data_IF_422704234204
#
_entry.id   IF_422704234204
#
_cell.length_a   1.000
_cell.length_b   1.000
_cell.length_c   1.000
_cell.angle_alpha   90.00
_cell.angle_beta   90.00
_cell.angle_gamma   90.00
#
_symmetry.space_group_name_H-M   'P 1'
#
loop_
_entity.id
_entity.type
_entity.pdbx_description
1 polymer ?
#
# COMPACT_ATOMS: atom_id res chain seq x y z
N UNK A 1 -38.53 -33.30 34.35
CA UNK A 1 -37.32 -33.08 33.43
C UNK A 1 -37.44 -31.79 32.94
N UNK A 2 -36.45 -30.95 32.98
CA UNK A 2 -35.65 -29.21 32.69
C UNK A 2 -34.39 -29.02 31.74
N UNK A 3 -34.77 -29.60 30.21
CA UNK A 3 -33.46 -28.88 29.93
C UNK A 3 -33.07 -27.38 29.90
N UNK A 4 -31.79 -26.95 30.12
CA UNK A 4 -31.56 -25.99 30.45
C UNK A 4 -31.72 -24.93 29.15
N UNK A 5 -31.85 -23.07 29.06
CA UNK A 5 -32.04 -22.56 28.07
C UNK A 5 -30.39 -22.69 27.41
N UNK A 6 -30.74 -22.33 26.20
CA UNK A 6 -29.73 -22.58 24.99
C UNK A 6 -28.10 -21.73 24.97
N UNK A 7 -27.54 -22.21 25.18
CA UNK A 7 -25.73 -21.16 25.02
C UNK A 7 -25.99 -20.49 23.55
N UNK A 8 -26.66 -19.62 23.49
CA UNK A 8 -26.32 -18.66 22.46
C UNK A 8 -25.31 -17.61 22.52
N UNK A 9 -23.82 -18.38 21.97
CA UNK A 9 -22.58 -17.45 21.93
C UNK A 9 -22.53 -16.71 20.41
N UNK A 10 -22.82 -15.78 21.17
CA UNK A 10 -23.17 -14.79 19.99
C UNK A 10 -21.56 -14.30 19.51
N UNK A 11 -21.16 -15.02 18.55
CA UNK A 11 -19.95 -15.09 17.78
C UNK A 11 -20.28 -13.48 16.98
N UNK A 12 -19.88 -12.52 17.51
CA UNK A 12 -19.18 -11.13 16.89
C UNK A 12 -18.45 -10.74 16.43
N UNK A 13 -18.59 -11.12 14.62
CA UNK A 13 -17.33 -11.02 13.69
C UNK A 13 -16.96 -9.32 13.79
N UNK A 14 -16.22 -9.35 14.06
CA UNK A 14 -15.04 -8.31 14.11
C UNK A 14 -14.70 -8.53 13.01
N UNK A 15 -15.42 -7.54 12.13
CA UNK A 15 -14.76 -6.83 10.90
C UNK A 15 -14.18 -5.86 11.51
N UNK A 16 -12.52 -6.28 11.22
CA UNK A 16 -11.52 -5.28 11.41
C UNK A 16 -11.72 -4.79 10.13
N UNK A 17 -11.59 -3.56 10.52
CA UNK A 17 -12.02 -2.38 9.47
C UNK A 17 -10.50 -2.03 8.93
N UNK A 18 -10.40 -3.05 7.86
CA UNK A 18 -9.49 -2.07 7.42
C UNK A 18 -9.50 -0.94 6.76
N UNK A 19 -8.49 -0.13 7.55
CA UNK A 19 -8.63 1.60 7.25
C UNK A 19 -7.82 1.86 6.09
N UNK A 20 -6.95 1.01 5.83
CA UNK A 20 -6.12 1.36 4.86
C UNK A 20 -5.65 0.67 3.54
N UNK A 21 -5.61 1.62 2.04
CA UNK A 21 -5.60 1.48 0.82
C UNK A 21 -5.04 -0.03 0.52
N UNK A 22 -5.34 -1.19 0.30
CA UNK A 22 -4.90 -2.04 -0.14
C UNK A 22 -5.20 -2.94 -1.80
N UNK A 23 -4.43 -3.18 -2.76
CA UNK A 23 -4.46 -3.86 -3.64
C UNK A 23 -5.54 -5.16 -3.46
N UNK A 24 -6.80 -4.67 -4.48
CA UNK A 24 -7.58 -5.40 -4.39
C UNK A 24 -8.02 -6.98 -5.37
N UNK A 25 -7.24 -6.03 -6.46
CA UNK A 25 -7.82 -6.70 -7.70
C UNK A 25 -6.77 -6.68 -8.54
N UNK A 26 -5.52 -7.72 -8.93
CA UNK A 26 -5.40 -9.08 -8.53
C UNK A 26 -5.33 -9.16 -7.15
N UNK A 27 -5.42 -10.64 -7.24
CA UNK A 27 -5.25 -10.77 -5.30
C UNK A 27 -4.01 -10.68 -4.94
N UNK A 28 -3.59 -10.25 -3.69
CA UNK A 28 -2.40 -9.64 -3.54
C UNK A 28 -1.40 -11.46 -3.18
N UNK A 29 -0.73 -10.61 -3.04
CA UNK A 29 0.22 -12.48 -2.61
C UNK A 29 0.30 -12.23 -0.94
N UNK A 30 0.49 -11.10 -0.27
CA UNK A 30 1.13 -10.73 0.73
C UNK A 30 -0.07 -10.55 2.14
N UNK A 31 -0.38 -10.85 3.02
CA UNK A 31 -1.47 -10.28 4.01
C UNK A 31 -1.24 -10.98 5.56
N UNK A 32 -0.67 -12.36 5.74
CA UNK A 32 -0.68 -12.98 6.47
C UNK A 32 0.00 -12.02 8.07
N UNK A 33 0.92 -11.91 7.70
CA UNK A 33 2.05 -10.71 8.77
C UNK A 33 1.14 -9.40 9.05
N UNK A 34 0.72 -8.69 7.99
CA UNK A 34 0.54 -7.35 8.15
C UNK A 34 -1.08 -7.12 7.86
N UNK A 35 -2.18 -7.92 8.52
CA UNK A 35 -3.71 -8.75 7.96
C UNK A 35 -3.94 -7.15 6.68
N UNK A 36 -2.97 -7.48 5.74
CA UNK A 36 -3.48 -7.49 4.35
C UNK A 36 -2.69 -5.66 3.84
N UNK A 37 -2.06 -5.26 4.88
CA UNK A 37 -1.76 -3.92 4.90
C UNK A 37 0.05 -3.36 4.85
N UNK A 38 0.64 -3.49 4.02
CA UNK A 38 1.86 -3.67 4.08
C UNK A 38 2.00 -1.81 3.61
N UNK A 39 2.84 -1.36 4.67
CA UNK A 39 3.11 0.13 4.67
C UNK A 39 4.29 0.87 5.40
N UNK A 40 4.94 1.79 4.80
CA UNK A 40 6.15 2.26 5.28
C UNK A 40 6.23 2.96 6.71
N UNK A 41 5.45 3.24 6.84
CA UNK A 41 4.82 3.77 8.04
C UNK A 41 5.08 2.72 9.37
N UNK A 42 4.26 1.31 9.00
CA UNK A 42 4.05 0.33 9.87
C UNK A 42 5.76 -0.62 9.49
N UNK A 43 6.82 0.10 8.68
CA UNK A 43 8.05 -0.42 8.70
C UNK A 43 8.37 -1.43 7.46
N UNK A 44 6.79 -1.87 6.58
CA UNK A 44 7.57 -2.32 5.60
C UNK A 44 8.37 -1.47 4.87
N UNK A 45 8.99 -2.50 3.77
CA UNK A 45 10.22 -1.81 3.34
C UNK A 45 10.07 -2.12 1.27
N UNK A 46 8.80 -2.22 0.97
CA UNK A 46 8.68 -3.02 -0.16
C UNK A 46 9.52 -4.00 -0.80
N UNK A 47 9.69 -4.25 -2.10
CA UNK A 47 8.73 -3.49 -3.17
C UNK A 47 7.38 -3.86 -3.00
N UNK A 48 6.92 -5.19 -2.25
CA UNK A 48 6.27 -6.07 -2.41
C UNK A 48 5.22 -5.55 -1.44
N UNK A 49 3.67 -6.43 -1.02
CA UNK A 49 3.36 -6.25 0.54
C UNK A 49 3.89 -7.87 1.51
N UNK A 50 4.71 -8.40 0.65
CA UNK A 50 5.40 -10.03 1.15
C UNK A 50 6.53 -10.04 0.16
N UNK A 51 7.28 -10.73 0.85
CA UNK A 51 8.96 -11.79 -0.16
C UNK A 51 8.61 -12.88 -0.76
N UNK A 52 9.09 -12.75 -1.75
CA UNK A 52 8.92 -13.69 -3.09
C UNK A 52 8.87 -15.39 -2.61
N UNK A 53 9.77 -15.70 -1.40
CA UNK A 53 9.89 -17.27 -0.55
C UNK A 53 8.43 -17.46 0.01
N UNK A 54 7.49 -16.29 0.44
CA UNK A 54 6.24 -16.11 1.25
C UNK A 54 4.95 -16.41 0.26
N UNK A 55 5.20 -16.35 -0.91
CA UNK A 55 4.71 -16.00 -2.06
C UNK A 55 3.53 -17.57 -2.04
N UNK A 56 1.65 -17.27 -1.70
CA UNK A 56 1.48 -18.57 -1.99
C UNK A 56 1.42 -19.04 -3.49
N UNK A 57 2.14 -17.77 -4.49
CA UNK A 57 2.30 -18.72 -5.91
C UNK A 57 3.69 -20.03 -6.19
N UNK A 58 4.39 -20.21 -4.69
CA UNK A 58 4.97 -20.89 -4.65
C UNK A 58 4.69 -22.45 -4.68
N UNK A 59 3.42 -22.49 -3.87
CA UNK A 59 2.42 -23.73 -4.05
C UNK A 59 2.09 -24.71 -5.03
N UNK A 60 2.16 -25.62 -5.37
CA UNK A 60 1.23 -26.41 -6.26
C UNK A 60 0.11 -26.52 -6.07
N UNK A 61 0.40 -26.40 -4.92
CA UNK A 61 -1.53 -26.41 -4.32
C UNK A 61 -2.26 -25.01 -4.73
N UNK A 62 -2.37 -23.90 -4.78
CA UNK A 62 -2.63 -23.07 -4.55
C UNK A 62 -2.86 -22.40 -6.37
N UNK A 63 -3.93 -22.25 -6.44
CA UNK A 63 -4.31 -21.90 -8.35
C UNK A 63 -3.42 -20.79 -9.17
N UNK A 64 -3.12 -20.94 -10.04
CA UNK A 64 -2.62 -19.91 -10.82
C UNK A 64 -3.39 -19.22 -11.62
N UNK A 65 -2.84 -17.85 -11.68
CA UNK A 65 -3.53 -16.94 -12.48
C UNK A 65 -3.26 -16.75 -13.81
N UNK A 66 -3.93 -16.95 -14.87
CA UNK A 66 -3.28 -17.01 -16.11
C UNK A 66 -3.54 -15.68 -16.64
N UNK A 67 -2.74 -14.87 -17.65
CA UNK A 67 -3.27 -13.47 -18.05
C UNK A 67 -2.41 -13.79 -19.68
N UNK A 68 -2.61 -13.34 -20.72
CA UNK A 68 -2.00 -13.14 -22.34
C UNK A 68 -1.22 -12.23 -22.49
N UNK A 69 -0.41 -12.07 -23.25
CA UNK A 69 0.47 -10.74 -23.62
C UNK A 69 -0.57 -9.86 -24.50
N UNK A 70 -0.40 -8.32 -24.20
CA UNK A 70 -1.55 -7.43 -24.68
C UNK A 70 -3.21 -7.16 -24.38
N UNK A 71 -3.33 -8.33 -23.73
CA UNK A 71 -4.47 -7.97 -22.42
C UNK A 71 -4.94 -6.62 -21.68
N UNK A 72 -5.61 -6.25 -21.33
CA UNK A 72 -5.55 -5.39 -20.77
C UNK A 72 -6.47 -6.39 -19.34
N UNK A 73 -5.62 -6.14 -18.35
CA UNK A 73 -5.97 -6.42 -17.19
C UNK A 73 -6.16 -5.06 -15.91
N UNK A 74 -7.89 -5.77 -15.46
CA UNK A 74 -8.17 -4.87 -14.28
C UNK A 74 -7.54 -4.87 -13.13
N UNK A 75 -7.29 -3.89 -12.74
CA UNK A 75 -6.53 -3.48 -11.41
C UNK A 75 -7.59 -2.11 -10.64
N UNK A 76 -7.67 -3.25 -8.95
CA UNK A 76 -8.94 -2.29 -8.25
C UNK A 76 -7.91 -2.12 -6.54
N UNK A 77 -8.25 -1.46 -6.32
CA UNK A 77 -8.00 -1.21 -4.76
C UNK A 77 -9.09 -0.42 -4.11
N UNK A 78 -9.38 -0.52 -2.64
CA UNK A 78 -9.96 0.05 -1.66
C UNK A 78 -10.11 1.07 -1.66
N UNK A 79 -10.67 2.21 -1.68
CA UNK A 79 -10.60 3.52 -1.49
C UNK A 79 -10.03 4.23 0.04
N UNK A 80 -11.38 3.49 0.64
CA UNK A 80 -11.89 4.17 2.07
C UNK A 80 -11.40 4.93 2.58
N UNK A 81 -10.96 5.34 3.69
CA UNK A 81 -10.79 6.93 4.40
C UNK A 81 -9.80 7.96 4.34
N UNK A 82 -9.04 7.41 2.98
CA UNK A 82 -7.96 8.22 2.39
C UNK A 82 -8.01 8.64 1.04
N UNK A 83 -8.11 10.04 0.89
CA UNK A 83 -8.12 10.76 -0.25
C UNK A 83 -6.86 10.85 -0.41
N UNK A 84 -6.69 10.87 -2.05
CA UNK A 84 -5.49 11.86 -3.17
C UNK A 84 -4.54 10.79 -3.19
N UNK A 85 -2.94 11.33 -3.77
CA UNK A 85 -2.12 10.49 -4.16
C UNK A 85 -2.08 10.01 -5.41
N UNK A 86 -1.23 9.25 -5.66
CA UNK A 86 -0.96 8.69 -6.86
C UNK A 86 -1.17 6.86 -6.69
N UNK A 87 -1.16 6.13 -7.86
CA UNK A 87 -0.80 4.69 -8.24
C UNK A 87 0.06 4.82 -9.01
N UNK A 88 1.23 3.61 -8.50
CA UNK A 88 2.28 3.24 -9.64
C UNK A 88 1.80 2.07 -9.81
N UNK A 89 1.87 1.02 -11.00
CA UNK A 89 1.61 0.35 -11.36
C UNK A 89 2.64 -0.05 -11.98
N UNK A 90 3.53 -1.47 -12.16
CA UNK A 90 4.95 -1.97 -12.42
C UNK A 90 4.84 -3.51 -13.22
N UNK A 91 5.11 -4.04 -13.70
CA UNK A 91 5.54 -5.25 -13.56
C UNK A 91 6.86 -6.00 -14.27
N UNK A 92 7.59 -6.50 -13.03
CA UNK A 92 8.26 -7.59 -13.62
C UNK A 92 8.62 -9.33 -13.67
N UNK A 93 9.35 -9.98 -14.49
CA UNK A 93 9.47 -11.52 -13.65
C UNK A 93 9.39 -11.67 -12.20
N UNK A 94 9.12 -12.53 -12.07
CA UNK A 94 8.31 -13.26 -10.71
C UNK A 94 9.94 -13.71 -10.15
N UNK A 95 11.04 -13.81 -10.17
CA UNK A 95 12.17 -13.93 -9.43
C UNK A 95 12.95 -12.56 -9.25
N UNK A 96 12.48 -11.58 -9.95
CA UNK A 96 13.06 -10.33 -9.71
C UNK A 96 11.77 -9.61 -8.98
N UNK A 97 10.84 -10.14 -8.07
CA UNK A 97 9.62 -9.35 -7.43
C UNK A 97 10.21 -8.92 -6.25
N UNK A 98 11.67 -9.17 -5.53
CA UNK A 98 11.83 -8.50 -4.40
C UNK A 98 13.07 -7.48 -4.28
N UNK A 99 13.52 -7.29 -5.65
CA UNK A 99 13.97 -6.29 -6.15
C UNK A 99 13.46 -4.67 -6.70
N UNK A 100 14.02 -3.57 -5.97
CA UNK A 100 13.66 -2.15 -6.53
C UNK A 100 14.21 -1.72 -7.39
N UNK A 101 14.81 -2.19 -8.25
CA UNK A 101 15.51 -1.72 -8.97
C UNK A 101 14.77 -1.96 -10.76
N UNK A 102 14.37 -3.78 -10.56
CA UNK A 102 13.74 -3.85 -11.47
C UNK A 102 12.62 -3.79 -11.55
N UNK A 103 11.22 -3.16 -10.56
CA UNK A 103 10.50 -2.29 -10.52
C UNK A 103 10.04 -1.28 -11.20
N UNK A 104 11.26 -0.16 -10.91
CA UNK A 104 11.44 1.01 -11.65
C UNK A 104 11.77 1.20 -12.94
N UNK A 105 13.07 0.13 -13.49
CA UNK A 105 13.21 -0.11 -14.75
C UNK A 105 11.87 -0.64 -15.85
N UNK A 106 10.37 -1.29 -15.01
CA UNK A 106 9.77 -1.69 -15.59
C UNK A 106 8.19 -1.29 -15.44
N UNK A 107 8.05 -0.01 -14.94
CA UNK A 107 6.71 0.66 -14.61
C UNK A 107 6.00 0.54 -16.46
N UNK A 108 4.31 0.47 -15.49
CA UNK A 108 3.63 0.31 -16.84
C UNK A 108 2.93 1.87 -17.03
N UNK A 109 2.41 2.30 -15.58
CA UNK A 109 1.47 2.87 -15.40
C UNK A 109 1.74 3.47 -14.39
N UNK A 110 1.40 5.41 -13.96
CA UNK A 110 0.94 6.21 -12.53
C UNK A 110 -0.45 6.56 -13.36
N UNK A 111 -1.29 6.76 -12.08
CA UNK A 111 -2.59 6.66 -12.23
C UNK A 111 -2.95 7.83 -10.91
N UNK A 112 -4.06 8.69 -11.44
CA UNK A 112 -3.99 9.62 -9.98
C UNK A 112 -4.77 8.30 -9.20
N UNK A 113 -5.10 8.14 -7.92
CA UNK A 113 -5.59 7.19 -6.64
C UNK A 113 -6.91 7.49 -6.91
N UNK A 114 -7.57 8.72 -6.90
CA UNK A 114 -9.19 8.43 -7.27
C UNK A 114 -9.59 9.34 -8.58
N UNK A 115 -9.41 7.99 -9.62
CA UNK A 115 -9.84 8.08 -10.98
C UNK A 115 -11.11 7.98 -11.45
N UNK A 116 -12.05 7.43 -10.31
CA UNK A 116 -13.26 7.62 -10.97
C UNK A 116 -13.81 6.46 -9.31
N UNK A 117 -13.63 7.11 -8.38
CA UNK A 117 -13.85 6.40 -7.40
C UNK A 117 -14.04 8.00 -6.34
N UNK A 118 -14.96 8.05 -4.82
CA UNK A 118 -14.47 8.91 -3.99
C UNK A 118 -14.81 9.00 -2.61
N UNK A 119 -15.24 9.95 -2.13
CA UNK A 119 -16.15 9.99 -0.35
C UNK A 119 -17.47 9.57 -1.12
N UNK A 120 -17.72 8.77 -0.07
CA UNK A 120 -19.59 8.85 -0.06
C UNK A 120 -20.57 10.07 0.41
N UNK A 121 -19.44 10.93 0.73
CA UNK A 121 -20.47 11.99 1.07
C UNK A 121 -19.67 13.11 0.50
N UNK A 122 -19.46 13.78 -0.89
CA UNK A 122 -18.86 15.08 -0.95
C UNK A 122 -19.36 16.16 -0.65
N UNK A 123 -20.35 16.32 0.20
CA UNK A 123 -20.44 17.11 0.59
C UNK A 123 -20.31 17.28 2.01
N UNK A 124 -19.56 16.33 2.24
CA UNK A 124 -18.59 16.72 3.94
C UNK A 124 -16.91 17.36 3.82
N UNK A 125 -17.22 18.24 4.43
CA UNK A 125 -15.57 18.95 4.30
C UNK A 125 -14.88 19.18 5.66
N UNK A 126 -15.28 18.06 6.63
CA UNK A 126 -14.39 17.52 8.02
C UNK A 126 -13.27 17.63 7.71
N UNK A 127 -12.65 17.44 6.71
CA UNK A 127 -11.27 16.86 6.24
C UNK A 127 -10.76 17.49 5.39
N UNK A 128 -11.79 18.74 4.89
CA UNK A 128 -11.21 18.88 3.15
C UNK A 128 -12.08 18.90 2.11
N UNK A 129 -11.62 19.46 0.69
CA UNK A 129 -12.84 18.81 -0.37
C UNK A 129 -12.53 17.78 -0.65
N UNK A 130 -13.46 17.09 -0.50
CA UNK A 130 -13.39 15.84 -1.27
C UNK A 130 -12.72 14.81 -0.29
N UNK A 131 -12.84 15.17 0.76
CA UNK A 131 -11.67 14.24 1.38
C UNK A 131 -12.42 13.24 3.07
N UNK A 132 -13.65 13.27 2.77
CA UNK A 132 -14.45 12.27 3.33
C UNK A 132 -13.96 10.88 2.97
N UNK A 133 -14.47 9.87 3.65
CA UNK A 133 -14.66 8.39 3.73
C UNK A 133 -14.80 8.04 2.64
N UNK A 134 -15.04 6.89 2.20
CA UNK A 134 -15.87 6.36 0.42
C UNK A 134 -15.61 5.12 0.72
N UNK A 135 -16.29 3.91 0.36
CA UNK A 135 -16.01 2.20 0.52
C UNK A 135 -16.15 2.16 -1.18
N UNK A 136 -16.49 2.83 -2.21
CA UNK A 136 -16.39 2.48 -3.52
C UNK A 136 -15.01 2.09 -4.19
N UNK A 137 -14.83 1.20 -4.43
CA UNK A 137 -13.44 0.44 -5.14
C UNK A 137 -13.15 1.36 -6.38
N UNK A 138 -11.60 1.61 -6.30
CA UNK A 138 -10.86 2.65 -7.53
C UNK A 138 -10.03 1.66 -8.08
N UNK A 139 -10.45 2.01 -9.64
CA UNK A 139 -10.16 0.84 -10.58
C UNK A 139 -9.17 1.82 -11.28
N UNK A 140 -8.47 0.84 -12.57
CA UNK A 140 -7.08 0.86 -13.44
C UNK A 140 -6.95 0.20 -14.46
N UNK A 141 -6.72 -0.02 -15.76
CA UNK A 141 -6.56 -1.33 -16.61
C UNK A 141 -4.40 -0.38 -16.26
N UNK A 142 -3.99 -2.10 -17.15
CA UNK A 142 -3.05 -1.92 -17.60
C UNK A 142 -2.81 -2.90 -18.54
N UNK A 143 -1.81 -2.82 -19.78
CA UNK A 143 -1.77 -3.70 -20.96
C UNK A 143 -0.92 -4.87 -20.46
N UNK A 144 -0.70 -5.94 -20.51
CA UNK A 144 0.61 -7.05 -20.10
C UNK A 144 1.59 -7.01 -21.53
N UNK A 145 2.52 -6.60 -20.93
CA UNK A 145 3.20 -6.10 -21.51
C UNK A 145 3.71 -7.37 -23.08
N UNK A 146 4.03 -6.80 -24.18
CA UNK A 146 4.42 -8.26 -25.31
C UNK A 146 5.34 -8.49 -25.41
N UNK A 147 6.54 -8.01 -24.33
CA UNK A 147 8.02 -8.65 -24.57
C UNK A 147 8.13 -9.16 -23.85
N UNK A 148 7.01 -9.95 -22.69
CA UNK A 148 7.21 -11.06 -21.62
C UNK A 148 7.28 -12.72 -22.31
N UNK A 149 8.45 -13.55 -22.18
CA UNK A 149 8.41 -14.31 -22.83
C UNK A 149 7.61 -15.02 -22.71
N UNK A 150 6.86 -16.42 -23.34
CA UNK A 150 5.68 -16.84 -22.86
C UNK A 150 5.58 -18.39 -21.67
N UNK A 151 5.15 -18.65 -21.25
CA UNK A 151 4.89 -19.63 -19.88
C UNK A 151 5.97 -19.38 -18.69
N UNK A 152 5.86 -17.47 -18.34
CA UNK A 152 6.32 -16.58 -18.11
C UNK A 152 5.61 -16.29 -16.66
N UNK A 153 6.14 -16.61 -15.57
CA UNK A 153 5.77 -16.28 -13.98
C UNK A 153 5.71 -14.53 -13.80
N UNK A 154 5.39 -13.84 -13.80
CA UNK A 154 5.45 -12.64 -13.41
C UNK A 154 4.83 -12.28 -11.97
N UNK A 155 5.57 -10.52 -12.00
CA UNK A 155 4.55 -10.01 -10.36
C UNK A 155 4.01 -8.70 -10.86
N UNK A 156 2.99 -8.35 -11.03
CA UNK A 156 2.16 -7.00 -11.22
C UNK A 156 2.41 -6.78 -9.44
N UNK A 157 2.84 -4.79 -9.45
CA UNK A 157 3.09 -4.25 -8.60
C UNK A 157 1.93 -3.39 -8.62
N UNK A 158 1.74 -2.66 -7.14
CA UNK A 158 0.83 -1.84 -7.45
C UNK A 158 1.11 -0.93 -5.79
N UNK A 159 1.36 0.56 -6.20
CA UNK A 159 2.30 1.50 -4.94
C UNK A 159 1.12 2.33 -5.09
N UNK A 160 0.63 2.76 -3.49
CA UNK A 160 -0.18 4.11 -3.42
C UNK A 160 0.64 5.04 -2.27
N UNK A 161 0.91 6.29 -3.24
CA UNK A 161 1.81 7.40 -2.52
C UNK A 161 1.38 8.13 -2.35
N UNK A 162 1.59 9.12 -1.55
CA UNK A 162 1.21 11.02 -1.53
C UNK A 162 -0.08 11.21 -1.50
N UNK A 163 -0.58 9.94 -0.64
CA UNK A 163 -2.06 10.26 0.05
C UNK A 163 -1.86 10.95 1.38
N UNK A 164 -3.10 11.72 1.60
CA UNK A 164 -3.21 12.57 2.58
C UNK A 164 -3.89 12.28 4.06
N UNK A 165 -4.24 13.28 5.00
CA UNK A 165 -5.03 12.84 6.10
C UNK A 165 -4.52 12.01 7.08
N UNK A 166 -3.03 11.87 7.58
CA UNK A 166 -3.03 10.46 8.60
C UNK A 166 -3.72 11.09 9.94
N UNK A 167 -4.76 9.94 10.47
CA UNK A 167 -5.45 10.37 11.61
C UNK A 167 -6.41 11.75 11.68
N UNK A 168 -6.83 12.03 10.33
CA UNK A 168 -7.38 13.10 10.99
C UNK A 168 -7.13 14.24 9.96
N UNK A 169 -5.50 14.66 10.29
CA UNK A 169 -4.53 15.58 10.38
C UNK A 169 -4.15 16.31 8.92
N UNK A 170 -5.37 17.38 8.40
CA UNK A 170 -5.14 17.74 6.80
C UNK A 170 -4.04 18.14 5.96
N UNK A 171 -3.07 17.86 7.27
CA UNK A 171 -2.20 18.86 7.02
C UNK A 171 -0.68 18.17 6.89
N UNK A 172 -1.12 16.38 6.69
CA UNK A 172 -0.26 15.29 6.87
C UNK A 172 -0.16 14.17 5.76
N UNK A 173 0.80 13.59 4.99
CA UNK A 173 0.78 12.69 4.46
C UNK A 173 0.91 11.18 5.04
N UNK A 174 0.07 10.38 4.62
CA UNK A 174 0.97 8.63 4.57
C UNK A 174 1.88 8.51 3.97
N UNK A 175 2.39 7.17 4.37
CA UNK A 175 3.60 6.36 3.65
C UNK A 175 3.44 6.01 2.56
N UNK A 176 3.88 5.46 1.52
CA UNK A 176 3.57 4.30 1.24
C UNK A 176 3.11 2.79 1.02
N UNK A 177 2.22 2.49 0.24
CA UNK A 177 1.73 1.17 0.75
C UNK A 177 1.54 0.12 -0.44
N UNK A 178 1.92 -0.74 -0.12
CA UNK A 178 2.11 -1.63 -1.49
C UNK A 178 1.57 -2.76 -1.24
N UNK A 179 1.43 -3.14 -2.55
CA UNK A 179 0.90 -4.66 -2.74
C UNK A 179 1.25 -5.70 -4.19
N UNK A 180 1.19 -6.20 -4.30
CA UNK A 180 1.76 -7.17 -5.46
C UNK A 180 0.84 -8.71 -5.31
N UNK A 181 0.69 -8.68 -7.15
CA UNK A 181 -0.03 -9.88 -7.30
C UNK A 181 0.88 -10.62 -8.51
N UNK A 182 0.89 -11.95 -8.21
CA UNK A 182 2.17 -13.31 -9.10
C UNK A 182 0.65 -14.08 -10.30
N UNK A 183 1.54 -14.06 -11.24
CA UNK A 183 0.73 -15.21 -12.16
C UNK A 183 1.73 -15.51 -13.24
N UNK A 184 0.86 -16.20 -14.24
CA UNK A 184 1.75 -16.29 -15.37
C UNK A 184 0.88 -15.91 -16.79
N UNK A 185 2.10 -15.84 -17.72
CA UNK A 185 1.75 -14.98 -19.08
C UNK A 185 1.67 -16.16 -19.97
N UNK A 186 0.98 -16.11 -20.55
CA UNK A 186 0.78 -17.39 -21.86
C UNK A 186 0.07 -16.66 -22.94
N UNK A 187 0.33 -17.03 -23.95
CA UNK A 187 0.00 -16.74 -25.34
C UNK A 187 -0.02 -15.04 -25.45
N UNK A 188 -1.14 -14.72 -26.64
CA UNK A 188 -1.58 -13.19 -27.18
C UNK A 188 0.07 -12.95 -27.82
N UNK A 189 -0.32 -12.00 -28.28
CA UNK A 189 0.97 -11.00 -29.57
C UNK A 189 2.25 -10.60 -29.04
N UNK A 190 3.17 -11.24 -29.80
CA UNK A 190 4.27 -10.73 -29.09
C UNK A 190 4.93 -9.29 -29.45
N UNK A 191 6.13 -8.68 -29.40
CA UNK A 191 7.01 -7.89 -29.50
C UNK A 191 8.30 -7.70 -28.99
N UNK A 192 9.31 -7.20 -29.32
CA UNK A 192 10.32 -6.98 -28.53
C UNK A 192 10.47 -5.69 -28.07
N UNK A 193 9.45 -5.09 -28.02
CA UNK A 193 8.97 -3.40 -27.46
C UNK A 193 8.76 -3.27 -26.32
N UNK A 194 9.44 -2.76 -25.45
CA UNK A 194 9.87 -2.34 -23.64
C UNK A 194 8.49 -1.45 -24.21
N UNK A 195 6.84 -1.48 -23.45
CA UNK A 195 6.63 -0.55 -23.02
C UNK A 195 7.00 0.94 -22.24
N UNK A 196 6.93 2.04 -22.83
CA UNK A 196 7.37 3.27 -21.69
C UNK A 196 6.18 3.67 -21.04
N UNK A 197 6.40 4.17 -19.49
CA UNK A 197 5.80 4.64 -18.62
C UNK A 197 4.60 5.58 -19.22
N UNK A 198 3.01 5.07 -18.90
CA UNK A 198 2.03 6.35 -19.19
C UNK A 198 1.32 6.98 -18.02
N UNK A 199 0.90 8.05 -18.13
CA UNK A 199 0.22 8.29 -16.71
C UNK A 199 -0.93 9.11 -17.11
N UNK A 200 -1.90 8.92 -16.38
CA UNK A 200 -3.51 9.25 -16.46
C UNK A 200 -3.97 9.54 -15.54
N UNK A 201 -3.86 11.36 -15.25
CA UNK A 201 -3.99 12.10 -14.69
C UNK A 201 -6.11 12.12 -14.75
N UNK A 202 -6.30 13.23 -13.73
CA UNK A 202 -8.13 13.07 -13.86
C UNK A 202 -8.20 12.85 -12.21
N UNK A 203 -8.28 12.57 -11.28
CA UNK A 203 -8.91 12.42 -10.04
C UNK A 203 -10.47 13.25 -9.67
N UNK A 204 -11.27 12.60 -8.84
CA UNK A 204 -12.51 13.43 -8.42
C UNK A 204 -12.18 15.17 -8.30
N UNK A 205 -11.39 15.33 -7.85
CA UNK A 205 -11.14 17.13 -7.38
C UNK A 205 -10.71 17.99 -8.56
N UNK A 206 -10.05 17.06 -9.75
CA UNK A 206 -9.48 17.89 -10.96
C UNK A 206 -9.75 17.18 -11.99
N UNK A 207 -11.15 16.75 -12.12
CA UNK A 207 -11.60 15.60 -13.06
C UNK A 207 -11.18 16.08 -14.77
N UNK A 208 -10.77 15.31 -15.78
CA UNK A 208 -10.42 15.89 -16.90
C UNK A 208 -9.02 16.64 -17.42
N UNK A 209 -8.18 16.53 -15.58
CA UNK A 209 -7.05 17.14 -16.14
C UNK A 209 -5.80 16.55 -15.86
N UNK A 210 -4.67 16.76 -16.36
CA UNK A 210 -3.26 15.68 -16.54
C UNK A 210 -2.96 15.81 -14.99
N UNK A 211 -3.55 16.17 -14.10
CA UNK A 211 -2.61 16.04 -12.42
C UNK A 211 -3.64 15.30 -11.44
N UNK A 212 -3.01 15.16 -10.49
CA UNK A 212 -3.66 14.42 -9.53
C UNK A 212 -3.70 15.89 -8.13
N UNK A 213 -4.68 15.90 -6.94
CA UNK A 213 -4.27 16.20 -5.81
C UNK A 213 -3.77 15.01 -4.68
N UNK A 214 -2.30 15.31 -4.05
CA UNK A 214 -1.55 14.90 -3.21
C UNK A 214 -0.92 15.79 -1.62
N UNK A 215 -0.02 14.67 -1.22
CA UNK A 215 0.24 15.26 0.32
C UNK A 215 1.44 14.78 0.28
N UNK A 216 2.41 16.09 0.88
CA UNK A 216 4.07 15.39 0.97
C UNK A 216 4.49 15.11 -0.31
N UNK A 217 4.89 14.12 -0.83
CA UNK A 217 5.57 13.87 -2.34
C UNK A 217 5.07 13.20 -3.09
N UNK A 218 5.19 13.69 -4.33
CA UNK A 218 4.81 13.16 -5.87
C UNK A 218 6.01 11.89 -6.21
N UNK A 219 6.58 11.25 -5.23
CA UNK A 219 7.87 10.37 -5.91
C UNK A 219 8.33 9.23 -4.89
N UNK A 220 7.91 7.96 -5.56
CA UNK A 220 8.02 6.64 -4.99
C UNK A 220 9.55 6.75 -3.83
N UNK A 221 9.77 5.93 -2.76
CA UNK A 221 10.83 6.51 -2.22
C UNK A 221 11.21 7.36 -1.52
N UNK A 222 10.73 8.52 -1.65
CA UNK A 222 10.55 9.83 -0.86
C UNK A 222 10.60 9.43 1.02
N UNK A 223 9.43 8.94 0.92
CA UNK A 223 8.90 7.90 2.19
C UNK A 223 9.47 7.15 2.79
N UNK A 224 10.59 7.48 3.36
CA UNK A 224 11.52 6.50 4.13
C UNK A 224 11.76 6.99 5.48
N UNK A 225 11.69 5.58 5.96
CA UNK A 225 12.33 5.36 7.97
C UNK A 225 13.32 4.81 7.63
N UNK A 226 14.34 4.75 7.10
CA UNK A 226 15.57 3.82 6.76
C UNK A 226 15.28 2.31 7.34
N UNK A 227 15.75 1.90 8.53
CA UNK A 227 15.41 0.68 8.95
C UNK A 227 14.74 0.28 10.42
N UNK A 228 14.32 1.98 10.71
CA UNK A 228 13.54 2.14 11.82
C UNK A 228 12.06 0.90 11.67
N UNK A 229 11.71 0.57 12.78
CA UNK A 229 10.28 0.23 12.57
C UNK A 229 9.25 0.77 14.07
N UNK A 230 8.15 0.85 13.99
CA UNK A 230 7.66 1.31 14.97
C UNK A 230 7.99 0.57 16.52
N UNK A 231 7.50 1.14 17.44
CA UNK A 231 7.34 0.79 18.55
C UNK A 231 6.08 0.60 19.68
N UNK A 232 5.31 -0.45 19.22
CA UNK A 232 3.87 -0.29 20.02
C UNK A 232 3.50 0.00 21.45
N UNK A 233 2.97 0.76 21.91
CA UNK A 233 3.17 1.17 23.32
C UNK A 233 1.42 0.65 23.13
N UNK A 234 0.79 -0.40 24.38
CA UNK A 234 -0.96 -0.59 24.76
C UNK A 234 -1.21 1.04 24.92
N UNK A 235 -2.48 1.37 24.08
CA UNK A 235 -3.15 2.23 24.21
C UNK A 235 -2.85 3.80 24.02
N UNK A 236 -1.52 3.63 22.98
CA UNK A 236 -1.31 4.59 22.24
C UNK A 236 -1.23 4.24 20.81
N UNK A 237 -1.96 4.58 19.75
CA UNK A 237 -2.36 4.23 18.51
C UNK A 237 -1.18 5.10 17.51
N UNK A 238 -0.21 5.67 18.00
CA UNK A 238 0.28 6.63 17.09
C UNK A 238 1.73 5.89 17.29
N UNK A 239 1.81 5.32 18.42
CA UNK A 239 2.92 4.37 18.34
C UNK A 239 3.15 3.47 17.46
N UNK A 240 2.07 2.82 16.64
CA UNK A 240 1.92 1.58 15.94
C UNK A 240 2.48 2.00 14.68
N UNK A 241 2.81 2.96 14.00
CA UNK A 241 3.41 3.89 12.99
C UNK A 241 4.79 4.58 13.11
N UNK A 242 5.13 4.87 12.21
CA UNK A 242 6.21 5.90 11.92
C UNK A 242 6.01 7.54 11.37
N UNK A 243 4.48 7.14 11.13
CA UNK A 243 3.69 8.00 10.37
C UNK A 243 3.66 9.34 11.10
N UNK A 244 3.19 10.56 10.75
CA UNK A 244 2.87 11.00 9.58
C UNK A 244 4.43 10.73 8.44
N UNK A 245 4.31 10.73 7.53
CA UNK A 245 5.54 10.77 6.26
C UNK A 245 6.21 12.27 6.20
N UNK A 246 5.26 13.05 5.83
CA UNK A 246 5.73 14.25 5.70
C UNK A 246 4.26 15.16 6.49
N UNK A 247 4.69 16.61 6.61
CA UNK A 247 3.57 17.78 6.71
C UNK A 247 3.74 18.28 6.05
N UNK A 248 2.68 19.73 5.64
CA UNK A 248 2.20 20.23 4.69
C UNK A 248 0.84 20.66 4.02
N UNK A 249 -0.06 21.32 3.40
CA UNK A 249 -0.82 21.35 2.52
C UNK A 249 -0.93 20.50 1.48
N UNK A 250 -1.91 19.83 1.14
CA UNK A 250 -2.68 19.46 -0.16
C UNK A 250 -1.69 20.52 -1.32
N UNK A 251 -1.44 19.55 -2.43
CA UNK A 251 -0.89 19.91 -3.31
C UNK A 251 -1.25 19.31 -4.61
N UNK A 252 -1.50 19.94 -5.81
CA UNK A 252 -1.74 19.44 -7.37
C UNK A 252 -0.33 19.24 -8.21
N UNK A 253 -0.49 18.51 -9.05
CA UNK A 253 0.68 17.96 -9.44
C UNK A 253 0.62 16.70 -10.42
N UNK A 254 1.97 16.23 -10.97
CA UNK A 254 2.19 14.99 -11.84
C UNK A 254 3.15 14.10 -10.92
N UNK A 255 3.17 12.76 -11.23
CA UNK A 255 4.14 11.71 -10.49
C UNK A 255 5.06 12.64 -11.72
N UNK A 256 6.20 12.32 -10.29
CA UNK A 256 8.02 13.09 -10.59
C UNK A 256 7.98 11.47 -11.58
N UNK A 257 8.89 13.01 -12.74
CA UNK A 257 9.61 12.12 -14.06
C UNK A 257 8.44 12.75 -15.18
N UNK A 258 6.84 12.58 -14.73
CA UNK A 258 5.80 12.26 -15.89
C UNK A 258 5.31 13.52 -16.08
N UNK A 259 5.97 14.88 -15.65
CA UNK A 259 5.16 16.16 -16.08
C UNK A 259 6.63 16.94 -17.47
N UNK A 260 5.68 16.96 -17.89
CA UNK A 260 6.41 17.70 -19.32
C UNK A 260 6.35 19.50 -19.05
N UNK A 261 6.94 19.74 -18.78
CA UNK A 261 7.04 21.10 -18.42
C UNK A 261 6.50 21.26 -16.93
N UNK A 262 7.74 22.52 -16.25
CA UNK A 262 7.42 23.28 -14.85
C UNK A 262 6.20 24.22 -15.32
N UNK A 263 5.16 23.99 -14.71
CA UNK A 263 4.16 25.26 -14.44
C UNK A 263 4.25 25.39 -12.72
N UNK A 264 5.22 26.34 -12.11
CA UNK A 264 5.07 26.94 -11.02
C UNK A 264 3.71 26.67 -10.36
N UNK A 265 3.49 27.16 -8.90
CA UNK A 265 1.80 27.43 -8.36
C UNK A 265 1.33 28.17 -8.83
N UNK A 266 0.50 28.08 -9.87
CA UNK A 266 -0.25 29.54 -10.44
C UNK A 266 -1.45 30.27 -9.51
N UNK A 267 -0.41 31.48 -9.13
CA UNK A 267 -0.57 32.11 -7.48
C UNK A 267 -2.31 33.37 -8.60
N UNK A 268 -3.43 32.70 -8.88
CA UNK A 268 -4.05 33.51 -9.57
C UNK A 268 -5.66 32.85 -9.53
N UNK A 269 -6.30 33.28 -8.34
CA UNK A 269 -7.73 33.42 -8.56
C UNK A 269 -8.19 34.31 -6.95
N UNK A 270 -8.52 35.74 -7.19
CA UNK A 270 -9.07 36.70 -7.00
C UNK A 270 -9.89 36.65 -7.89
N UNK A 271 -11.44 36.96 -7.18
CA UNK A 271 -12.52 37.51 -7.95
C UNK A 271 -12.75 38.39 -8.70
N UNK A 272 -12.55 39.22 -10.18
CA UNK A 272 -12.72 40.33 -9.88
C UNK A 272 -14.87 41.03 -10.00
N UNK A 273 -14.63 42.07 -9.31
CA UNK A 273 -15.59 43.01 -10.03
C UNK A 273 -15.95 44.59 -8.55
N UNK A 274 -15.76 45.48 -9.50
CA UNK A 274 -16.02 46.94 -9.20
C UNK A 274 -16.54 47.41 -8.29
N UNK A 275 -16.11 48.38 -7.62
CA UNK A 275 -16.38 49.68 -7.98
C UNK A 275 -15.55 50.76 -7.40
N UNK A 276 -16.11 52.28 -8.27
CA UNK A 276 -15.67 53.66 -7.66
C UNK A 276 -14.27 54.17 -7.46
N UNK A 277 -13.87 55.33 -7.40
CA UNK A 277 -12.80 55.92 -7.23
C UNK A 277 -12.81 56.86 -6.07
N UNK A 278 -11.49 57.50 -5.43
CA UNK A 278 -10.54 58.26 -5.10
C UNK A 278 -9.11 58.07 -4.85
N UNK A 279 -8.46 58.82 -5.62
CA UNK A 279 -7.80 60.19 -5.30
C UNK A 279 -6.68 59.87 -4.51
N UNK A 280 -5.12 60.94 -4.97
CA UNK A 280 -3.99 61.07 -4.25
C UNK A 280 -4.02 60.17 -3.01
N UNK A 281 -2.67 59.67 -2.91
CA UNK A 281 -1.77 60.59 -2.51
C UNK A 281 -0.22 59.43 -2.61
N UNK A 282 1.29 60.31 -2.26
CA UNK A 282 2.33 59.33 -2.17
C UNK A 282 2.43 59.50 -0.74
N UNK A 283 2.99 58.36 -0.49
CA UNK A 283 3.23 58.11 1.65
C UNK A 283 4.57 57.52 1.15
N UNK A 284 5.61 58.29 2.05
CA UNK A 284 6.75 57.54 2.38
C UNK A 284 6.49 56.18 2.83
N UNK A 285 7.82 55.30 2.70
CA UNK A 285 8.05 53.93 3.59
C UNK A 285 8.72 54.17 4.51
N UNK A 286 7.81 53.66 6.04
CA UNK A 286 8.68 53.45 7.03
C UNK A 286 9.83 52.64 7.36
N UNK A 287 11.05 53.51 7.98
CA UNK A 287 11.90 52.46 8.45
C UNK A 287 11.26 51.17 9.54
N UNK A 288 12.26 49.65 8.94
CA UNK A 288 11.98 48.86 9.82
C UNK A 288 12.48 48.83 11.31
N UNK A 289 11.85 48.44 12.25
CA UNK A 289 11.73 48.21 13.51
C UNK A 289 12.59 47.18 14.08
N UNK A 290 13.67 47.79 14.75
CA UNK A 290 15.43 46.97 15.35
C UNK A 290 14.79 45.80 16.23
N UNK A 291 15.45 44.56 15.95
CA UNK A 291 14.51 43.38 16.80
C UNK A 291 15.55 43.49 18.10
N UNK A 292 14.54 43.51 19.33
CA UNK A 292 15.39 42.97 20.47
C UNK A 292 15.96 41.42 20.50
N UNK A 293 16.88 42.20 20.99
CA UNK A 293 17.73 40.84 21.88
C UNK A 293 17.62 39.58 22.56
N UNK A 294 17.32 38.78 21.84
CA UNK A 294 16.45 37.21 22.98
C UNK A 294 17.96 36.97 24.06
N UNK A 295 16.95 37.32 24.89
CA UNK A 295 17.96 36.77 26.81
C UNK A 295 18.31 35.40 26.33
N UNK A 296 19.65 35.12 27.32
CA UNK A 296 19.96 33.71 27.24
C UNK A 296 19.37 32.75 28.04
N UNK A 297 19.37 31.63 27.48
CA UNK A 297 18.92 30.67 27.98
C UNK A 297 19.22 30.20 29.31
N UNK A 298 18.64 29.77 30.68
CA UNK A 298 19.26 29.36 31.94
C UNK A 298 19.48 27.77 31.41
N UNK A 299 20.55 27.58 32.02
CA UNK A 299 21.34 26.47 32.03
C UNK A 299 20.67 25.34 33.02
N UNK A 300 21.16 24.04 32.11
CA UNK A 300 20.69 22.94 32.54
C UNK A 300 20.64 22.16 33.65
N UNK A 301 20.43 21.82 34.98
CA UNK A 301 20.92 21.30 35.87
C UNK A 301 21.40 20.07 35.26
N UNK A 302 22.73 19.87 36.00
CA UNK A 302 23.41 17.86 35.57
C UNK A 302 22.58 17.41 36.76
N UNK A 303 22.47 16.18 36.05
CA UNK A 303 21.62 15.07 36.62
C UNK A 303 22.83 14.07 37.65
N UNK A 304 22.63 13.87 39.06
CA UNK A 304 23.55 12.76 39.28
C UNK A 304 23.30 11.55 39.11
N UNK A 305 25.13 11.13 39.33
CA UNK A 305 25.49 10.04 38.90
C UNK A 305 24.38 8.95 39.78
N UNK A 306 24.84 7.60 38.53
CA UNK A 306 24.35 6.34 38.61
C UNK A 306 25.05 5.63 40.13
N UNK A 307 24.38 4.90 41.04
CA UNK A 307 25.17 4.13 41.90
C UNK A 307 25.01 2.66 41.03
N UNK A 308 26.24 2.26 41.23
CA UNK A 308 26.15 0.81 41.25
C UNK A 308 25.68 -0.29 41.65
N UNK A 309 25.34 -1.66 41.52
CA UNK A 309 24.75 -2.55 42.05
C UNK A 309 25.54 -3.92 42.30
N UNK A 310 26.16 -4.35 43.06
CA UNK A 310 26.70 -5.19 42.64
C UNK A 310 26.93 -6.88 42.08
N UNK A 311 27.24 -7.54 41.30
CA UNK A 311 27.04 -8.50 40.44
C UNK A 311 27.21 -9.73 41.76
N UNK A 312 26.34 -10.87 41.66
CA UNK A 312 27.03 -11.94 42.54
C UNK A 312 25.96 -13.11 41.65
N UNK A 313 27.43 -14.41 41.77
CA UNK A 313 26.89 -14.96 40.44
C UNK A 313 26.14 -16.65 41.42
N UNK A 314 25.36 -16.71 40.86
CA UNK A 314 25.27 -18.02 41.25
C UNK A 314 25.29 -19.12 39.56
N UNK A 315 26.02 -20.65 40.02
CA UNK A 315 26.41 -21.69 39.18
C UNK A 315 24.82 -22.40 38.94
N UNK A 316 24.77 -22.91 37.70
CA UNK A 316 24.06 -24.08 37.65
C UNK A 316 24.31 -25.00 36.50
N UNK A 317 25.11 -26.00 36.53
CA UNK A 317 25.56 -26.89 35.12
C UNK A 317 24.32 -27.74 35.20
N UNK A 318 23.89 -27.86 34.11
CA UNK A 318 22.83 -29.39 33.56
C UNK A 318 23.64 -29.80 32.40
N UNK A 319 23.91 -31.58 32.43
CA UNK A 319 25.00 -31.90 31.68
C UNK A 319 24.52 -32.13 29.86
N UNK A 320 25.81 -31.68 29.38
CA UNK A 320 25.94 -32.50 27.64
C UNK A 320 25.14 -33.89 28.10
N UNK A 321 25.06 -34.43 26.73
CA UNK A 321 24.40 -35.96 26.44
C UNK A 321 24.48 -35.93 25.17
N UNK A 322 25.52 -36.50 24.60
CA UNK A 322 25.94 -36.84 23.20
C UNK A 322 26.07 -38.02 22.70
N UNK A 323 25.24 -38.79 21.43
CA UNK A 323 25.55 -40.20 21.16
C UNK A 323 24.45 -41.35 21.59
N UNK A 324 23.66 -42.11 21.04
CA UNK A 324 24.89 -43.16 19.96
C UNK A 324 23.31 -43.55 19.01
N UNK A 325 22.81 -43.56 18.11
CA UNK A 325 24.37 -44.52 16.74
C UNK A 325 23.36 -44.31 15.38
N UNK A 326 24.37 -44.65 14.25
CA UNK A 326 23.83 -44.86 12.95
C UNK A 326 22.59 -46.33 13.03
N UNK A 327 21.95 -46.44 11.84
CA UNK A 327 21.46 -47.83 11.91
C UNK A 327 21.53 -47.72 9.94
N UNK A 328 21.79 -49.09 9.56
CA UNK A 328 22.01 -49.10 8.17
C UNK A 328 20.80 -49.36 7.52
N UNK A 329 21.07 -49.07 6.33
CA UNK A 329 20.22 -49.73 4.83
C UNK A 329 20.16 -51.06 4.97
N UNK A 330 19.55 -51.49 4.50
CA UNK A 330 19.12 -53.05 3.59
C UNK A 330 18.49 -52.52 1.46
N UNK A 331 19.51 -53.10 0.83
CA UNK A 331 19.32 -53.42 -0.17
C UNK A 331 18.51 -54.08 -0.97
N UNK A 332 17.69 -53.96 -1.61
CA UNK A 332 16.95 -55.22 -2.26
C UNK A 332 16.31 -55.11 -3.69
N UNK A 333 17.46 -55.66 -4.73
CA UNK A 333 16.45 -55.78 -5.79
C UNK A 333 14.93 -56.47 -5.74
N UNK A 334 14.03 -56.12 -6.75
CA UNK A 334 13.91 -57.28 -7.76
C UNK A 334 12.96 -55.86 -8.94
N UNK A 335 12.83 -56.19 -10.51
CA UNK A 335 12.04 -56.04 -11.42
C UNK A 335 11.15 -57.22 -11.53
N UNK A 336 9.94 -56.86 -11.97
CA UNK A 336 9.70 -57.61 -12.74
C UNK A 336 8.54 -56.19 -14.60
N UNK A 337 8.74 -57.01 -15.42
CA UNK A 337 7.86 -55.89 -16.45
C UNK A 337 6.49 -56.52 -16.81
N UNK A 338 5.87 -56.08 -17.63
CA UNK A 338 4.78 -56.35 -18.71
C UNK A 338 3.53 -55.95 -17.52
N UNK A 339 2.75 -54.64 -18.17
CA UNK A 339 1.95 -55.00 -19.55
C UNK A 339 1.35 -53.35 -19.97
N UNK A 340 0.69 -53.44 -21.14
CA UNK A 340 0.66 -52.60 -22.14
C UNK A 340 -0.94 -52.12 -21.99
N UNK A 341 -1.10 -51.15 -22.50
CA UNK A 341 -2.89 -50.82 -23.26
C UNK A 341 -3.96 -50.37 -22.41
N UNK A 342 -4.85 -49.45 -22.49
CA UNK A 342 -5.03 -48.41 -23.18
C UNK A 342 -5.58 -47.09 -23.15
N UNK A 343 -4.84 -46.10 -24.09
CA UNK A 343 -6.12 -45.00 -24.60
C UNK A 343 -7.38 -45.00 -24.39
N UNK A 344 -7.63 -43.80 -23.19
CA UNK A 344 -8.90 -43.10 -23.24
C UNK A 344 -8.74 -41.40 -23.65
N UNK A 345 -9.59 -41.53 -24.69
CA UNK A 345 -9.80 -39.67 -25.15
C UNK A 345 -11.23 -39.42 -23.83
N UNK A 346 -10.81 -38.54 -23.12
CA UNK A 346 -11.66 -37.49 -22.47
C UNK A 346 -12.01 -35.90 -23.37
N UNK A 347 -12.98 -35.39 -23.47
CA UNK A 347 -13.12 -34.10 -24.08
C UNK A 347 -13.51 -32.98 -22.80
N UNK A 348 -13.20 -31.70 -22.84
CA UNK A 348 -13.46 -30.71 -22.01
C UNK A 348 -14.83 -30.55 -21.15
N UNK A 349 -14.96 -30.78 -20.17
CA UNK A 349 -15.51 -30.25 -19.16
C UNK A 349 -15.54 -29.07 -18.81
N UNK A 350 -16.23 -27.88 -19.19
CA UNK A 350 -16.64 -26.90 -18.96
C UNK A 350 -17.08 -26.34 -17.41
N UNK A 351 -16.89 -25.93 -16.18
CA UNK A 351 -16.98 -25.73 -14.93
C UNK A 351 -18.25 -24.53 -15.28
N UNK A 352 -19.20 -24.76 -14.72
CA UNK A 352 -20.06 -23.84 -14.87
C UNK A 352 -19.98 -22.46 -13.51
N UNK A 353 -20.27 -21.31 -13.77
CA UNK A 353 -20.11 -20.27 -13.12
C UNK A 353 -21.44 -20.06 -12.03
N UNK A 354 -20.67 -20.45 -11.04
CA UNK A 354 -21.79 -19.64 -9.54
C UNK A 354 -21.40 -18.76 -9.04
N UNK A 355 -22.65 -18.03 -9.69
CA UNK A 355 -22.63 -16.05 -8.98
C UNK A 355 -22.70 -16.02 -7.58
N UNK A 356 -22.53 -15.89 -6.73
CA UNK A 356 -22.33 -15.75 -5.16
C UNK A 356 -22.27 -13.84 -5.12
N UNK A 357 -23.43 -13.33 -5.21
CA UNK A 357 -22.81 -12.04 -4.58
C UNK A 357 -22.99 -12.20 -3.24
N UNK A 358 -22.76 -11.74 -2.21
CA UNK A 358 -22.96 -11.47 -1.05
C UNK A 358 -22.87 -9.65 -0.95
N UNK A 359 -24.21 -8.91 -1.13
CA UNK A 359 -24.03 -7.55 -0.56
C UNK A 359 -24.36 -7.49 0.91
N UNK A 360 -23.49 -7.31 1.79
CA UNK A 360 -23.42 -7.33 3.41
C UNK A 360 -22.92 -5.54 3.24
N UNK A 361 -23.78 -4.68 3.06
CA UNK A 361 -23.57 -3.38 4.02
C UNK A 361 -23.51 -2.95 5.33
N UNK A 362 -22.38 -2.90 6.08
CA UNK A 362 -21.54 -3.10 6.87
C UNK A 362 -21.88 -1.71 7.40
N UNK A 363 -22.31 -0.73 8.33
CA UNK A 363 -21.92 0.46 8.76
C UNK A 363 -20.91 -0.14 10.09
N UNK A 364 -20.22 1.04 10.00
CA UNK A 364 -18.90 0.98 10.92
C UNK A 364 -19.37 2.12 12.10
N UNK A 365 -19.27 1.59 13.02
CA UNK A 365 -19.29 2.19 14.27
C UNK A 365 -18.26 2.49 15.06
N UNK A 366 -17.99 3.94 15.49
CA UNK A 366 -16.95 4.33 16.32
C UNK A 366 -16.79 3.76 17.40
N UNK A 367 -15.55 3.14 17.75
CA UNK A 367 -14.93 2.57 19.04
C UNK A 367 -15.66 3.83 20.13
N UNK A 368 -16.38 3.60 21.20
CA UNK A 368 -16.86 4.60 22.18
C UNK A 368 -15.15 4.53 22.87
N UNK A 369 -15.16 5.89 23.23
CA UNK A 369 -13.97 5.90 24.25
C UNK A 369 -13.61 5.69 25.71
N UNK A 370 -12.83 5.30 26.14
CA UNK A 370 -12.72 4.85 27.75
C UNK A 370 -13.35 6.36 28.79
N UNK A 371 -13.64 5.64 29.86
CA UNK A 371 -13.66 7.15 30.69
C UNK A 371 -12.91 6.56 31.63
#
# INVERSE_FOLDING_TARGET
MHLPSALVAASALIASCAGHSMLAKPASRGNVEWWGTCAAGAGCKGPCDSPKASSPFNSIYNPKTYVQRGQELDVEWNRLNHPGGFVRLAMVPFDQSDDWASFNDNILKYTCYETNCGPANSSDTIFGHLNGPGSSPCTSTVTIPKNIPDNTAVTLQWIWYGGGIYYGQVDTSFGEYYGCSDMIVVGGPTSDEKPAPVFQGGDITYPNSGVCKYWGSNKVGDCNFGDRKPSPVDGDLLSQSLEPCMRGPEQKGTPFGMGSGSSSPDTSSEPASDSAAQDSSVAESPAAPVAPETPAAPETPVAPATSEVPVTSDYSVVPEVTNVSEASVPEATNAPAVTSVPETTNAPVTPATSDYVVSSESKCLARPSPI
#
